data_IF_689479489613
#
_entry.id   IF_689479489613
#
_cell.length_a   1.000
_cell.length_b   1.000
_cell.length_c   1.000
_cell.angle_alpha   90.00
_cell.angle_beta   90.00
_cell.angle_gamma   90.00
#
_symmetry.space_group_name_H-M   'P 1'
#
loop_
_entity.id
_entity.type
_entity.pdbx_description
1 polymer ?
#
# COMPACT_ATOMS: atom_id res chain seq x y z
N UNK A 1 7.26 3.03 24.03
CA UNK A 1 7.26 2.70 23.06
C UNK A 1 7.16 1.10 22.52
N UNK A 2 6.18 0.40 21.69
CA UNK A 2 6.27 -0.90 21.39
C UNK A 2 6.91 -1.05 20.44
N UNK A 3 8.15 -1.65 21.02
CA UNK A 3 8.98 -1.98 19.96
C UNK A 3 8.81 -3.17 18.59
N UNK A 4 8.76 -2.27 17.56
CA UNK A 4 8.32 -3.03 16.25
C UNK A 4 9.26 -4.09 16.03
N UNK A 5 8.18 -5.47 15.89
CA UNK A 5 9.20 -6.38 15.24
C UNK A 5 9.31 -6.39 13.74
N UNK A 6 10.04 -5.92 12.97
CA UNK A 6 10.07 -5.66 11.56
C UNK A 6 10.93 -6.76 11.18
N UNK A 7 11.07 -7.47 10.73
CA UNK A 7 12.02 -8.72 9.66
C UNK A 7 12.16 -8.40 8.30
N UNK A 8 13.21 -7.83 8.19
CA UNK A 8 13.69 -7.71 6.51
C UNK A 8 13.62 -9.18 5.81
N UNK A 9 12.75 -9.04 4.67
CA UNK A 9 12.55 -10.12 3.69
C UNK A 9 12.49 -9.56 2.43
N UNK A 10 14.05 -9.94 1.84
CA UNK A 10 13.92 -9.92 0.54
C UNK A 10 12.99 -10.18 -0.37
N UNK A 11 12.53 -9.26 -1.33
CA UNK A 11 11.12 -9.82 -2.18
C UNK A 11 11.33 -11.15 -3.10
N UNK A 12 10.09 -11.61 -2.63
CA UNK A 12 10.08 -12.92 -2.94
C UNK A 12 9.99 -12.74 -4.64
N UNK A 13 10.75 -14.36 -5.44
CA UNK A 13 9.85 -13.93 -6.81
C UNK A 13 8.52 -14.38 -6.52
N UNK A 14 8.07 -13.61 -7.70
CA UNK A 14 6.51 -14.46 -7.11
C UNK A 14 6.04 -15.42 -8.69
N UNK A 15 6.90 -14.98 -9.85
CA UNK A 15 6.74 -15.76 -10.39
C UNK A 15 5.95 -15.13 -11.61
N UNK A 16 5.95 -13.91 -11.61
CA UNK A 16 5.18 -12.79 -13.29
C UNK A 16 5.63 -13.14 -14.26
N UNK A 17 5.03 -14.03 -15.17
CA UNK A 17 4.74 -14.48 -16.07
C UNK A 17 3.90 -14.53 -17.46
N UNK A 18 4.05 -14.87 -18.56
CA UNK A 18 3.06 -14.77 -19.46
C UNK A 18 1.83 -15.30 -18.76
N UNK A 19 1.97 -16.71 -18.51
CA UNK A 19 0.68 -17.42 -17.91
C UNK A 19 0.02 -16.65 -17.01
N UNK A 20 0.63 -15.39 -16.26
CA UNK A 20 -0.11 -14.44 -15.42
C UNK A 20 -1.50 -13.90 -16.10
N UNK A 21 -2.84 -14.44 -15.62
CA UNK A 21 -3.97 -13.41 -16.55
C UNK A 21 -3.89 -12.71 -16.55
N UNK A 22 -4.09 -11.48 -17.43
CA UNK A 22 -4.48 -9.68 -18.02
C UNK A 22 -5.25 -9.51 -16.51
N UNK A 23 -6.66 -10.67 -16.43
CA UNK A 23 -7.99 -10.22 -15.24
C UNK A 23 -7.58 -11.11 -13.89
N UNK A 24 -6.55 -10.90 -13.46
CA UNK A 24 -5.90 -11.74 -12.75
C UNK A 24 -7.16 -11.84 -11.17
N UNK A 25 -7.91 -10.75 -10.97
CA UNK A 25 -8.48 -11.08 -9.92
C UNK A 25 -10.28 -11.67 -10.57
N UNK A 26 -10.18 -12.77 -10.63
CA UNK A 26 -11.51 -13.60 -10.76
C UNK A 26 -11.92 -13.58 -11.96
N UNK A 27 -10.93 -12.94 -13.32
CA UNK A 27 -11.94 -13.07 -14.39
C UNK A 27 -12.05 -10.93 -14.32
N UNK A 28 -12.56 -10.56 -13.02
CA UNK A 28 -12.73 -9.35 -13.36
C UNK A 28 -12.31 -7.77 -13.54
N UNK A 29 -12.31 -6.93 -14.77
CA UNK A 29 -11.58 -6.41 -15.16
C UNK A 29 -11.68 -5.08 -14.39
N UNK A 30 -12.33 -4.55 -13.69
CA UNK A 30 -12.56 -3.52 -12.49
C UNK A 30 -11.62 -4.06 -11.33
N UNK A 31 -11.67 -5.05 -10.91
CA UNK A 31 -11.40 -5.21 -9.37
C UNK A 31 -9.91 -5.38 -9.71
N UNK A 32 -9.09 -6.05 -11.30
CA UNK A 32 -7.81 -6.18 -11.17
C UNK A 32 -7.19 -4.99 -12.20
N UNK A 33 -7.70 -4.03 -12.52
CA UNK A 33 -7.39 -2.57 -12.79
C UNK A 33 -7.22 -1.74 -11.63
N UNK A 34 -8.08 -2.18 -10.47
CA UNK A 34 -8.06 -1.03 -9.35
C UNK A 34 -6.63 -1.27 -8.89
N UNK A 35 -6.27 -2.88 -8.13
CA UNK A 35 -5.07 -3.17 -8.21
C UNK A 35 -3.96 -3.18 -8.81
N UNK A 36 -4.22 -2.98 -10.13
CA UNK A 36 -3.05 -2.71 -10.73
C UNK A 36 -2.28 -1.13 -11.08
N UNK A 37 -3.69 -0.47 -10.75
CA UNK A 37 -3.44 1.11 -10.45
C UNK A 37 -2.81 1.54 -9.11
N UNK A 38 -3.16 0.93 -8.27
CA UNK A 38 -2.19 1.20 -6.69
C UNK A 38 -0.74 0.91 -6.92
N UNK A 39 -0.64 -0.63 -7.65
CA UNK A 39 0.79 -1.45 -7.88
C UNK A 39 1.71 -0.42 -8.66
N UNK A 40 0.80 0.27 -9.27
CA UNK A 40 2.19 1.52 -10.04
C UNK A 40 2.15 2.67 -9.38
N UNK A 41 1.53 2.97 -8.28
CA UNK A 41 1.99 4.21 -7.74
C UNK A 41 3.25 3.60 -6.42
N UNK A 42 3.03 2.68 -5.76
CA UNK A 42 4.05 2.37 -4.96
C UNK A 42 5.72 2.32 -5.10
N UNK A 43 5.76 2.00 -6.28
CA UNK A 43 7.67 2.48 -6.62
C UNK A 43 8.10 3.95 -6.48
N UNK A 44 7.37 4.90 -6.65
CA UNK A 44 7.37 5.87 -6.40
C UNK A 44 7.13 6.90 -5.46
N UNK A 45 5.88 6.32 -4.46
CA UNK A 45 5.30 6.69 -3.20
C UNK A 45 6.39 6.22 -1.95
N UNK A 46 6.83 4.98 -1.85
CA UNK A 46 7.98 4.04 -1.09
C UNK A 46 9.33 4.74 -0.70
N UNK A 47 10.02 5.36 -2.13
CA UNK A 47 10.74 5.97 -2.62
C UNK A 47 10.74 7.10 -1.68
N UNK A 48 9.43 7.88 -2.17
CA UNK A 48 9.08 8.91 -1.15
C UNK A 48 8.96 9.00 0.06
N UNK A 49 8.36 7.84 0.76
CA UNK A 49 8.36 7.74 1.93
C UNK A 49 9.68 7.55 3.10
N UNK A 50 10.53 6.49 2.42
CA UNK A 50 12.38 6.68 2.86
C UNK A 50 12.94 7.50 2.62
N UNK A 51 12.52 8.97 1.38
CA UNK A 51 12.97 10.04 1.87
C UNK A 51 12.47 10.94 2.76
N UNK A 52 11.04 11.02 3.15
CA UNK A 52 10.42 12.04 3.69
C UNK A 52 11.02 11.35 5.41
N UNK A 53 10.99 10.15 5.77
CA UNK A 53 11.92 9.70 7.07
C UNK A 53 13.11 10.05 7.10
N UNK A 54 13.48 9.75 5.90
CA UNK A 54 15.34 10.02 6.32
C UNK A 54 15.48 11.31 6.22
N UNK A 55 15.00 11.80 5.94
CA UNK A 55 15.00 13.45 6.04
C UNK A 55 14.92 14.20 7.95
N UNK A 56 15.04 13.06 8.71
CA UNK A 56 14.58 12.95 10.04
C UNK A 56 15.71 12.51 10.97
N UNK A 57 16.83 11.20 10.27
CA UNK A 57 17.47 10.65 10.49
C UNK A 57 18.63 10.69 11.41
N UNK A 58 19.21 12.03 11.26
CA UNK A 58 20.22 12.83 11.90
C UNK A 58 19.52 12.98 13.42
N UNK A 59 18.65 13.87 13.39
CA UNK A 59 17.27 13.71 15.07
C UNK A 59 17.24 12.74 15.40
N UNK A 60 17.30 11.25 15.29
CA UNK A 60 17.05 10.36 15.70
C UNK A 60 18.06 9.90 16.50
N UNK A 61 17.81 10.24 18.05
CA UNK A 61 18.57 9.62 18.84
C UNK A 61 18.45 8.25 19.37
N UNK A 62 16.89 7.86 19.76
CA UNK A 62 16.65 6.62 19.78
C UNK A 62 17.46 5.48 19.56
N UNK A 63 17.90 4.66 20.04
CA UNK A 63 18.65 3.48 19.43
C UNK A 63 17.34 2.62 18.90
N UNK A 64 16.50 2.00 19.64
CA UNK A 64 14.92 1.48 18.41
C UNK A 64 14.43 2.34 17.31
N UNK A 65 14.45 3.22 17.51
CA UNK A 65 13.52 4.11 16.64
C UNK A 65 14.40 4.25 15.34
N UNK A 66 15.69 4.29 15.37
CA UNK A 66 16.70 4.06 14.48
C UNK A 66 16.85 3.15 13.84
N UNK A 67 16.82 2.09 14.72
CA UNK A 67 16.68 0.40 13.70
C UNK A 67 15.13 0.34 13.11
N UNK A 68 14.58 0.57 13.73
CA UNK A 68 12.96 0.42 12.94
C UNK A 68 12.78 1.47 11.92
N UNK A 69 13.68 2.50 11.81
CA UNK A 69 13.72 3.16 10.90
C UNK A 69 14.60 2.52 9.38
N UNK A 70 15.65 1.98 9.80
CA UNK A 70 16.48 0.99 8.66
C UNK A 70 15.46 0.04 8.58
N UNK A 71 15.36 -1.19 9.33
CA UNK A 71 14.13 -2.17 8.69
C UNK A 71 12.80 -1.40 7.60
N UNK A 72 12.54 -0.38 8.08
CA UNK A 72 11.14 -0.10 7.46
C UNK A 72 11.39 0.51 6.00
N UNK A 73 13.33 0.93 5.79
CA UNK A 73 13.65 1.50 4.70
C UNK A 73 13.91 0.19 4.11
N UNK A 74 14.11 -1.11 4.45
CA UNK A 74 14.79 -2.23 3.69
C UNK A 74 13.63 -2.84 3.16
N UNK A 75 12.42 -2.79 3.92
CA UNK A 75 11.27 -3.33 3.09
C UNK A 75 10.51 -3.02 2.38
N UNK A 76 10.36 -1.03 2.38
CA UNK A 76 10.08 -0.85 1.52
C UNK A 76 11.04 -0.50 0.23
N UNK A 77 12.46 -0.47 0.05
CA UNK A 77 12.70 -1.04 -1.23
C UNK A 77 12.58 -2.07 -1.60
N UNK A 78 11.83 -3.36 -1.11
CA UNK A 78 11.70 -4.09 -1.81
C UNK A 78 10.29 -4.26 -1.66
N UNK A 79 10.06 -3.84 -1.19
CA UNK A 79 7.61 -3.40 -1.80
C UNK A 79 8.50 -2.53 -3.26
N UNK A 80 9.26 -1.84 -3.65
CA UNK A 80 9.86 -1.09 -4.61
C UNK A 80 9.86 -1.81 -6.48
N UNK A 81 10.48 -2.75 -5.52
CA UNK A 81 11.20 -3.82 -6.56
C UNK A 81 10.05 -4.44 -6.69
N UNK A 82 9.40 -5.05 -5.89
CA UNK A 82 8.54 -6.40 -6.46
C UNK A 82 7.09 -5.85 -6.88
N UNK A 83 6.98 -4.54 -6.08
CA UNK A 83 5.90 -3.51 -7.61
C UNK A 83 6.04 -3.73 -9.01
N UNK A 84 7.75 -3.17 -8.93
CA UNK A 84 8.47 -2.76 -10.01
C UNK A 84 7.70 -3.77 -11.01
N UNK A 85 8.50 -5.34 -10.75
CA UNK A 85 8.43 -6.51 -11.70
C UNK A 85 6.96 -6.83 -11.95
N UNK A 86 5.74 -6.41 -10.80
CA UNK A 86 4.42 -6.85 -11.61
C UNK A 86 3.89 -5.67 -12.30
N UNK A 87 4.69 -4.38 -12.57
CA UNK A 87 4.56 -3.29 -13.52
C UNK A 87 5.12 -3.99 -14.61
N UNK A 88 6.38 -4.69 -15.03
CA UNK A 88 6.58 -4.89 -16.01
C UNK A 88 5.94 -6.19 -17.12
N UNK A 89 5.10 -6.80 -16.44
CA UNK A 89 3.66 -7.11 -16.75
C UNK A 89 2.67 -6.51 -17.20
N UNK A 90 2.43 -5.24 -16.67
CA UNK A 90 1.37 -4.37 -17.46
C UNK A 90 2.08 -4.08 -18.51
N UNK A 91 3.33 -3.61 -18.91
CA UNK A 91 3.69 -3.44 -19.35
C UNK A 91 3.87 -3.77 -20.66
N UNK A 92 3.91 -5.13 -20.83
CA UNK A 92 3.51 -6.43 -21.81
C UNK A 92 1.95 -6.50 -22.20
N UNK A 93 1.46 -5.86 -21.49
CA UNK A 93 -0.19 -5.84 -21.45
C UNK A 93 -0.47 -4.77 -22.66
N UNK A 94 0.17 -3.70 -22.89
CA UNK A 94 0.55 -2.50 -23.51
C UNK A 94 0.07 -1.25 -22.75
N UNK A 95 0.10 -1.34 -21.39
CA UNK A 95 0.00 -0.41 -20.31
C UNK A 95 1.09 0.72 -20.36
N UNK A 96 1.17 2.05 -20.38
CA UNK A 96 2.26 2.91 -20.52
C UNK A 96 2.65 3.20 -18.95
N UNK A 97 3.25 2.35 -18.36
CA UNK A 97 3.32 2.61 -16.71
C UNK A 97 4.36 3.72 -16.77
N UNK A 98 5.63 3.86 -17.34
CA UNK A 98 6.15 5.04 -17.42
C UNK A 98 5.62 6.25 -17.32
N UNK A 99 4.22 6.45 -17.97
CA UNK A 99 3.84 7.66 -17.97
C UNK A 99 3.14 7.75 -16.57
N UNK A 100 2.60 6.75 -15.65
CA UNK A 100 2.07 6.71 -14.53
C UNK A 100 3.08 7.39 -13.61
N UNK A 101 4.73 6.59 -14.15
CA UNK A 101 5.76 6.43 -12.72
C UNK A 101 5.98 8.04 -12.68
N UNK A 102 6.23 8.57 -13.82
CA UNK A 102 6.62 9.85 -14.51
C UNK A 102 5.66 11.24 -13.64
N UNK A 103 4.20 10.73 -14.04
CA UNK A 103 3.28 11.54 -13.32
C UNK A 103 3.89 11.87 -11.64
N UNK A 104 3.28 10.45 -10.94
CA UNK A 104 3.59 10.23 -9.66
C UNK A 104 5.12 11.09 -9.61
N UNK A 105 6.22 10.77 -9.74
CA UNK A 105 7.66 11.20 -9.30
C UNK A 105 7.49 12.55 -9.78
N UNK A 106 6.83 13.13 -10.48
CA UNK A 106 6.88 14.78 -10.82
C UNK A 106 6.14 15.64 -9.41
N UNK A 107 5.03 14.66 -9.56
CA UNK A 107 3.60 15.17 -7.80
C UNK A 107 4.74 15.17 -7.34
N UNK A 108 5.07 13.97 -6.64
CA UNK A 108 6.05 13.78 -5.43
C UNK A 108 7.12 14.66 -5.38
N UNK A 109 8.17 15.11 -6.41
CA UNK A 109 9.14 15.34 -6.49
C UNK A 109 8.50 17.61 -6.09
N UNK A 110 7.19 17.53 -6.56
CA UNK A 110 7.04 19.37 -6.44
C UNK A 110 6.34 19.33 -5.54
N UNK A 111 5.68 18.42 -4.60
CA UNK A 111 5.32 18.37 -2.93
C UNK A 111 6.46 18.36 -1.96
N UNK A 112 7.50 17.40 -2.15
CA UNK A 112 8.17 17.33 -1.88
C UNK A 112 9.61 18.91 -1.36
N UNK A 113 9.72 19.16 -2.61
CA UNK A 113 10.31 20.51 -2.53
C UNK A 113 9.43 21.95 -1.89
N UNK A 114 7.91 21.82 -1.66
CA UNK A 114 7.27 22.87 -1.80
C UNK A 114 7.03 22.98 -0.26
N UNK A 115 6.69 21.37 0.40
CA UNK A 115 6.33 21.95 1.37
C UNK A 115 7.36 21.81 2.65
N UNK A 116 7.27 22.29 3.75
CA UNK A 116 7.77 21.63 4.58
C UNK A 116 8.20 20.07 5.11
N UNK A 117 9.38 19.87 5.74
CA UNK A 117 9.68 18.41 5.99
C UNK A 117 8.69 17.64 6.79
N UNK A 118 8.46 18.85 7.57
CA UNK A 118 7.24 17.68 8.39
C UNK A 118 5.85 17.31 7.70
N UNK A 119 5.87 18.33 6.71
CA UNK A 119 4.12 18.10 6.00
C UNK A 119 4.69 16.83 4.96
N UNK A 120 5.97 16.59 4.73
CA UNK A 120 6.09 15.55 4.26
C UNK A 120 6.33 14.21 4.49
N UNK A 121 6.57 14.22 5.76
CA UNK A 121 6.46 13.45 6.67
C UNK A 121 5.19 12.70 7.44
N UNK A 122 4.39 13.90 7.40
CA UNK A 122 2.99 13.69 7.47
C UNK A 122 2.03 13.16 6.62
N UNK A 123 2.32 13.15 5.47
CA UNK A 123 2.13 12.56 4.11
C UNK A 123 2.31 11.34 4.12
N UNK A 124 3.24 10.72 4.55
CA UNK A 124 4.19 9.59 4.70
C UNK A 124 3.06 9.05 5.47
N UNK A 125 2.91 9.23 7.05
CA UNK A 125 2.43 8.92 8.04
C UNK A 125 0.81 8.39 7.67
N UNK A 126 0.43 9.42 6.89
CA UNK A 126 -1.03 8.73 6.63
C UNK A 126 -1.11 7.89 5.64
N UNK A 127 -0.36 8.09 4.54
CA UNK A 127 -0.31 7.27 3.37
C UNK A 127 -0.25 5.89 4.12
N UNK A 128 0.83 5.22 5.06
CA UNK A 128 1.53 4.22 5.43
C UNK A 128 -0.18 3.65 6.65
N UNK A 129 -0.17 4.32 7.36
CA UNK A 129 -1.71 3.80 7.42
C UNK A 129 -2.76 3.87 6.77
N UNK A 130 -3.42 4.26 5.76
CA UNK A 130 -3.76 4.00 4.92
C UNK A 130 -3.56 2.35 4.05
N UNK A 131 -2.53 2.44 3.94
CA UNK A 131 -1.78 0.87 3.00
C UNK A 131 -2.23 -0.11 4.52
N UNK A 132 -1.82 0.08 5.99
CA UNK A 132 -1.71 -1.10 6.57
C UNK A 132 -3.21 -1.33 7.13
N UNK A 133 -4.28 -0.31 7.04
CA UNK A 133 -5.66 -0.38 7.36
C UNK A 133 -6.03 -1.28 5.81
N UNK A 134 -5.73 -0.80 4.86
CA UNK A 134 -6.23 -1.65 3.38
C UNK A 134 -5.47 -2.96 3.53
N UNK A 135 -4.37 -3.27 4.24
CA UNK A 135 -3.78 -4.21 4.10
C UNK A 135 -4.77 -5.41 4.67
N UNK A 136 -5.51 -5.24 6.04
CA UNK A 136 -6.78 -6.05 6.65
C UNK A 136 -7.85 -6.36 5.68
N UNK A 137 -7.88 -5.91 4.59
CA UNK A 137 -9.26 -6.08 3.55
C UNK A 137 -8.45 -6.95 2.64
N UNK A 138 -7.37 -6.58 2.39
CA UNK A 138 -6.93 -7.08 0.96
C UNK A 138 -6.31 -8.63 1.49
N UNK A 139 -6.10 -9.30 2.60
CA UNK A 139 -6.07 -9.78 2.79
C UNK A 139 -6.77 -10.87 3.55
N UNK A 140 -8.20 -10.85 3.27
CA UNK A 140 -9.32 -11.54 3.71
C UNK A 140 -9.37 -12.94 2.67
N UNK A 141 -9.67 -13.92 3.33
CA UNK A 141 -9.95 -15.03 2.66
C UNK A 141 -11.08 -14.83 1.39
N UNK A 142 -11.91 -14.06 1.83
CA UNK A 142 -13.63 -13.74 1.27
C UNK A 142 -13.48 -13.04 0.12
N UNK A 143 -12.52 -12.29 0.20
CA UNK A 143 -11.70 -10.94 -0.63
C UNK A 143 -10.69 -11.79 -1.96
N UNK A 144 -9.78 -12.35 -1.47
CA UNK A 144 -8.58 -13.65 -1.89
C UNK A 144 -8.85 -14.68 -2.58
N UNK A 145 -10.00 -15.27 -2.72
CA UNK A 145 -10.06 -16.70 -2.47
C UNK A 145 -9.58 -17.23 -4.24
N UNK A 146 -10.87 -15.96 -4.88
CA UNK A 146 -10.66 -16.13 -6.58
C UNK A 146 -9.48 -15.07 -7.57
N UNK A 147 -8.51 -14.94 -6.77
CA UNK A 147 -7.30 -13.78 -7.29
C UNK A 147 -6.39 -15.17 -7.68
N UNK A 148 -5.76 -14.68 -8.83
CA UNK A 148 -4.02 -15.48 -9.00
C UNK A 148 -3.26 -15.45 -7.99
N UNK A 149 -2.96 -17.03 -7.21
CA UNK A 149 -1.97 -17.11 -6.49
C UNK A 149 -1.04 -16.12 -6.02
N UNK A 150 -0.66 -15.76 -7.65
CA UNK A 150 0.77 -14.97 -7.31
C UNK A 150 0.10 -13.63 -7.18
N UNK A 151 -0.36 -13.19 -7.60
CA UNK A 151 -0.86 -12.12 -7.00
C UNK A 151 -1.45 -11.57 -5.62
N UNK A 152 -1.99 -12.78 -5.02
CA UNK A 152 -2.17 -12.79 -3.75
C UNK A 152 -1.08 -12.98 -2.92
N UNK A 153 0.08 -13.56 -3.64
CA UNK A 153 0.91 -13.84 -2.31
C UNK A 153 1.74 -12.27 -2.48
N UNK A 154 1.63 -11.60 -3.66
CA UNK A 154 2.28 -10.16 -3.45
C UNK A 154 1.39 -9.00 -2.56
N UNK A 155 0.36 -9.49 -2.22
CA UNK A 155 -1.04 -8.93 -1.25
C UNK A 155 -0.78 -9.43 -0.26
N UNK A 156 -0.40 -10.25 0.12
CA UNK A 156 -0.18 -10.79 1.45
C UNK A 156 1.50 -10.59 1.72
N UNK A 157 2.21 -10.65 1.25
CA UNK A 157 3.47 -10.37 2.06
C UNK A 157 3.52 -8.79 1.98
N UNK A 158 3.63 -7.96 1.13
CA UNK A 158 3.11 -6.37 0.86
C UNK A 158 2.65 -5.93 2.78
N UNK A 159 1.64 -6.68 2.29
CA UNK A 159 0.40 -6.39 3.63
C UNK A 159 0.71 -7.04 5.18
N UNK A 160 1.56 -7.83 5.31
CA UNK A 160 2.53 -8.39 6.07
C UNK A 160 3.48 -7.20 6.87
N UNK A 161 4.16 -6.63 5.93
CA UNK A 161 5.10 -5.73 6.22
C UNK A 161 4.37 -4.54 6.41
N UNK A 162 3.50 -3.98 5.66
CA UNK A 162 2.74 -2.62 6.18
C UNK A 162 2.20 -2.56 7.27
N UNK A 163 1.87 -4.00 8.14
CA UNK A 163 1.44 -4.22 9.40
C UNK A 163 2.92 -4.06 10.48
N UNK A 164 3.48 -4.63 10.48
CA UNK A 164 5.36 -4.54 11.05
C UNK A 164 5.68 -3.60 11.23
N UNK A 165 5.36 -2.21 10.35
CA UNK A 165 6.16 -0.85 9.95
C UNK A 165 5.15 0.10 10.51
N UNK A 166 4.33 -0.21 10.41
CA UNK A 166 2.89 1.07 10.39
C UNK A 166 2.93 2.26 11.12
N UNK A 167 3.67 2.06 12.51
CA UNK A 167 4.13 3.01 13.38
C UNK A 167 5.69 4.08 12.99
N UNK A 168 6.04 2.97 12.35
CA UNK A 168 7.67 3.78 12.05
C UNK A 168 7.67 5.52 11.86
N UNK A 169 6.84 5.37 10.32
CA UNK A 169 6.69 7.10 9.91
C UNK A 169 6.06 7.81 11.37
N UNK A 170 5.16 7.46 11.70
CA UNK A 170 4.45 7.89 12.61
C UNK A 170 5.19 8.74 13.81
N UNK A 171 6.00 7.83 14.37
CA UNK A 171 6.81 7.84 15.39
C UNK A 171 7.83 8.47 15.19
N UNK A 172 8.73 8.76 14.29
CA UNK A 172 9.81 10.00 13.47
C UNK A 172 8.61 11.37 13.64
N UNK A 173 7.38 11.25 13.11
CA UNK A 173 6.74 12.35 13.08
C UNK A 173 6.21 12.84 14.19
N UNK A 174 5.86 12.46 15.51
CA UNK A 174 5.59 12.68 16.56
C UNK A 174 6.69 12.92 17.61
N UNK A 175 8.11 12.38 17.61
CA UNK A 175 8.76 12.19 18.83
C UNK A 175 9.95 13.24 18.23
N UNK A 176 10.28 13.30 16.81
CA UNK A 176 11.51 13.78 16.16
C UNK A 176 11.10 15.01 15.44
N UNK A 177 10.20 15.14 14.60
CA UNK A 177 10.08 16.11 13.61
C UNK A 177 8.76 16.76 14.86
N UNK A 178 7.72 16.89 15.88
CA UNK A 178 7.26 16.54 16.91
C UNK A 178 6.10 17.64 15.59
N UNK A 179 5.63 16.95 14.82
CA UNK A 179 4.35 17.90 13.82
C UNK A 179 3.27 17.88 14.76
N UNK A 180 2.51 19.05 14.69
CA UNK A 180 1.20 19.50 15.08
C UNK A 180 0.21 18.47 14.95
N UNK A 181 -1.05 18.15 15.53
CA UNK A 181 -1.96 17.67 14.97
C UNK A 181 -2.86 18.19 14.15
N UNK A 182 -2.74 19.37 13.57
CA UNK A 182 -3.46 19.86 12.57
C UNK A 182 -2.96 19.51 11.61
N UNK A 183 -1.12 19.38 11.38
CA UNK A 183 -0.63 19.06 10.01
C UNK A 183 -1.19 17.84 9.81
N UNK A 184 -0.88 16.61 10.70
CA UNK A 184 -1.06 15.24 10.97
C UNK A 184 -3.16 14.91 10.32
N UNK A 185 -3.67 15.37 10.89
CA UNK A 185 -4.82 15.81 10.32
C UNK A 185 -5.34 15.95 8.89
N UNK A 186 -4.58 17.55 9.08
CA UNK A 186 -4.51 17.61 7.38
C UNK A 186 -3.95 16.77 6.30
N UNK A 187 -3.15 16.00 6.71
CA UNK A 187 -2.16 15.83 5.58
C UNK A 187 -3.11 14.42 4.95
N UNK A 188 -3.59 13.97 6.40
CA UNK A 188 -4.58 12.08 6.44
C UNK A 188 -5.58 13.13 5.58
N UNK A 189 -6.41 13.79 5.72
CA UNK A 189 -7.69 14.68 4.82
C UNK A 189 -7.03 14.67 3.17
N UNK A 190 -5.93 14.79 2.99
CA UNK A 190 -5.11 15.32 1.87
C UNK A 190 -4.97 13.97 1.07
N UNK A 191 -4.69 13.10 1.58
CA UNK A 191 -4.44 11.24 1.34
C UNK A 191 -5.88 11.13 0.95
N UNK A 192 -6.96 11.27 1.84
CA UNK A 192 -8.34 10.55 1.62
C UNK A 192 -8.89 10.94 0.19
N UNK A 193 -8.11 12.08 -0.32
CA UNK A 193 -8.93 12.64 -1.71
C UNK A 193 -7.64 12.28 -2.35
N UNK A 194 -6.36 12.73 -2.52
CA UNK A 194 -5.39 12.37 -3.66
C UNK A 194 -5.40 10.91 -4.25
N UNK A 195 -4.68 10.02 -2.83
CA UNK A 195 -4.86 8.77 -3.57
C UNK A 195 -5.82 7.79 -4.07
N UNK A 196 -7.46 8.01 -3.60
CA UNK A 196 -8.20 7.56 -4.49
C UNK A 196 -8.42 8.10 -5.70
N UNK A 197 -7.97 9.71 -5.71
CA UNK A 197 -8.31 10.13 -7.17
C UNK A 197 -6.75 9.36 -8.14
N UNK A 198 -6.06 9.19 -8.10
CA UNK A 198 -4.96 8.59 -8.44
C UNK A 198 -5.06 7.51 -9.06
N UNK A 199 -5.54 6.09 -8.11
CA UNK A 199 -6.30 5.06 -8.66
C UNK A 199 -7.24 5.36 -9.66
N UNK A 200 -8.16 5.80 -9.76
CA UNK A 200 -9.12 6.63 -10.54
C UNK A 200 -9.01 6.75 -11.59
N UNK A 201 -8.01 7.94 -12.05
CA UNK A 201 -7.02 8.33 -13.29
C UNK A 201 -6.21 7.06 -13.31
N UNK A 202 -5.16 6.00 -13.09
CA UNK A 202 -4.75 5.17 -13.58
C UNK A 202 -5.43 4.38 -14.48
N UNK A 203 -6.77 3.73 -13.06
CA UNK A 203 -7.61 2.75 -13.42
C UNK A 203 -8.45 3.08 -14.66
N UNK A 204 -9.21 4.28 -14.84
CA UNK A 204 -9.32 4.79 -16.30
C UNK A 204 -8.56 4.01 -17.17
N UNK A 205 -7.63 4.79 -17.43
CA UNK A 205 -7.03 4.83 -18.43
C UNK A 205 -6.11 3.78 -18.71
N UNK A 206 -6.01 2.49 -17.86
CA UNK A 206 -5.70 1.16 -18.04
C UNK A 206 -7.07 0.57 -18.89
N UNK A 207 -8.29 0.72 -18.41
CA UNK A 207 -9.46 0.13 -18.81
C UNK A 207 -9.96 1.11 -20.28
N UNK A 208 -9.00 2.36 -20.52
CA UNK A 208 -9.32 2.95 -21.99
C UNK A 208 -8.17 1.71 -22.90
N UNK A 209 -6.91 1.58 -22.27
CA UNK A 209 -6.17 0.80 -23.01
C UNK A 209 -6.79 -0.75 -23.34
N UNK A 210 -7.34 -0.96 -22.52
CA UNK A 210 -8.15 -2.31 -22.33
C UNK A 210 -8.91 -2.39 -23.15
N UNK A 211 -9.59 -1.52 -24.11
CA UNK A 211 -10.71 -1.16 -25.13
C UNK A 211 -11.66 -1.26 -24.59
N UNK A 212 -12.26 -0.99 -23.28
CA UNK A 212 -13.44 -0.54 -22.96
C UNK A 212 -13.95 0.99 -23.36
N UNK A 213 -15.07 0.92 -23.80
CA UNK A 213 -15.82 2.38 -24.07
C UNK A 213 -15.92 3.28 -22.97
N UNK A 214 -16.49 4.53 -23.04
CA UNK A 214 -16.79 5.69 -21.91
C UNK A 214 -17.73 4.93 -21.37
N UNK A 215 -18.29 4.52 -21.91
CA UNK A 215 -19.72 4.35 -21.40
C UNK A 215 -19.58 2.99 -20.16
N UNK A 216 -18.70 1.66 -20.89
CA UNK A 216 -18.46 0.97 -20.51
C UNK A 216 -18.26 1.03 -18.91
N UNK A 217 -16.76 2.28 -19.04
CA UNK A 217 -15.94 2.33 -17.92
C UNK A 217 -16.64 3.03 -16.82
N UNK A 218 -17.69 4.05 -17.20
CA UNK A 218 -18.81 4.75 -15.94
C UNK A 218 -19.53 3.84 -15.40
N UNK A 219 -20.35 2.51 -16.10
CA UNK A 219 -20.75 1.44 -15.43
C UNK A 219 -19.74 0.44 -14.84
N UNK A 220 -18.63 0.32 -15.06
CA UNK A 220 -18.29 -0.52 -14.76
C UNK A 220 -17.71 0.37 -12.76
N UNK A 221 -17.56 1.44 -12.98
CA UNK A 221 -17.14 2.05 -12.17
C UNK A 221 -18.39 2.71 -11.21
N UNK A 222 -19.96 2.46 -11.44
CA UNK A 222 -21.29 2.76 -10.45
C UNK A 222 -20.99 0.87 -10.23
N UNK A 223 -20.55 0.20 -10.54
CA UNK A 223 -20.96 -1.21 -10.12
C UNK A 223 -19.89 -1.18 -9.12
N UNK A 224 -18.56 -0.89 -9.18
CA UNK A 224 -17.25 -0.92 -8.11
C UNK A 224 -17.35 0.14 -7.16
N UNK A 225 -18.25 1.00 -7.18
CA UNK A 225 -18.83 1.79 -6.05
C UNK A 225 -19.34 1.06 -5.40
N UNK A 226 -19.92 0.25 -5.44
CA UNK A 226 -21.40 -0.63 -4.72
C UNK A 226 -20.17 -2.07 -3.93
N UNK A 227 -18.95 -2.71 -4.57
CA UNK A 227 -17.68 -3.31 -4.17
C UNK A 227 -17.11 -2.50 -3.01
N UNK A 228 -16.20 -1.30 -3.16
CA UNK A 228 -16.15 -0.57 -2.76
C UNK A 228 -16.61 -0.09 -1.00
N UNK A 229 -17.51 1.01 -1.50
CA UNK A 229 -18.36 1.45 -0.47
C UNK A 229 -19.90 1.39 -0.30
N UNK A 230 -20.62 -0.25 -1.07
CA UNK A 230 -21.92 -0.53 -0.51
C UNK A 230 -21.51 -0.41 0.79
N UNK A 231 -23.00 -0.94 1.54
CA UNK A 231 -23.19 -2.00 3.14
C UNK A 231 -22.19 -2.93 3.32
N UNK A 232 -22.09 -3.70 2.63
CA UNK A 232 -20.73 -5.05 2.89
C UNK A 232 -19.09 -4.75 2.17
N UNK A 233 -19.20 -3.05 1.34
CA UNK A 233 -18.31 -3.16 0.62
C UNK A 233 -16.95 -3.11 1.20
N UNK A 234 -15.69 -3.31 0.74
CA UNK A 234 -14.13 -3.28 1.79
C UNK A 234 -13.73 -2.08 2.28
N UNK A 235 -14.60 -0.94 1.92
CA UNK A 235 -13.98 -0.08 2.84
C UNK A 235 -14.88 0.42 3.98
N UNK A 236 -15.99 -0.18 4.11
CA UNK A 236 -17.16 -0.09 5.10
C UNK A 236 -16.13 -0.47 6.44
N UNK A 237 -15.73 -1.81 6.61
CA UNK A 237 -15.56 -2.26 7.61
C UNK A 237 -13.73 -1.92 8.12
N UNK A 238 -13.05 -0.25 7.11
CA UNK A 238 -12.08 0.11 7.32
C UNK A 238 -12.59 1.56 8.31
N UNK A 239 -13.58 1.56 8.26
CA UNK A 239 -14.22 3.48 8.80
C UNK A 239 -14.07 3.36 10.32
N UNK A 240 -13.66 2.40 11.25
CA UNK A 240 -13.70 2.90 12.34
C UNK A 240 -11.92 2.71 12.48
N UNK A 241 -11.22 1.96 11.50
CA UNK A 241 -9.28 2.36 11.66
C UNK A 241 -9.19 3.63 11.02
N UNK A 242 -10.20 3.89 10.02
CA UNK A 242 -9.61 5.35 9.46
C UNK A 242 -10.01 6.83 10.26
N UNK A 243 -11.18 6.13 10.80
CA UNK A 243 -11.69 7.61 12.06
C UNK A 243 -10.85 7.51 13.04
N UNK A 244 -10.29 6.68 13.76
CA UNK A 244 -8.75 6.51 14.36
C UNK A 244 -8.15 7.52 14.71
N UNK A 245 -7.44 7.28 13.45
CA UNK A 245 -6.43 8.42 13.24
C UNK A 245 -6.62 9.74 13.20
N UNK A 246 -7.61 10.19 13.34
CA UNK A 246 -8.03 11.70 13.70
C UNK A 246 -8.23 11.85 15.64
N UNK A 247 -8.15 10.64 16.05
CA UNK A 247 -8.24 11.37 17.74
C UNK A 247 -6.52 11.78 17.97
N UNK A 248 -7.03 12.76 19.08
CA UNK A 248 -5.85 13.57 19.63
C UNK A 248 -4.88 12.21 20.02
N UNK A 249 -5.30 10.89 20.86
CA UNK A 249 -4.48 10.34 21.67
C UNK A 249 -4.22 8.85 20.64
N UNK A 250 -4.42 9.18 19.41
CA UNK A 250 -4.29 7.86 18.04
C UNK A 250 -3.04 7.60 18.29
N UNK A 251 -2.70 6.53 18.08
CA UNK A 251 -1.26 5.58 17.63
C UNK A 251 -1.55 4.14 16.78
N UNK A 252 -0.51 4.07 15.92
CA UNK A 252 -1.11 3.37 14.61
C UNK A 252 -0.96 1.89 15.45
N UNK A 253 -0.13 1.66 16.69
CA UNK A 253 -0.32 0.29 17.47
C UNK A 253 -1.62 -0.11 18.15
N UNK A 254 -2.42 1.25 18.24
CA UNK A 254 -3.60 0.88 18.72
C UNK A 254 -4.83 0.41 17.60
N UNK A 255 -4.09 0.40 16.28
CA UNK A 255 -4.93 -0.93 15.73
C UNK A 255 -4.30 -2.34 15.68
N UNK A 256 -5.20 -3.18 15.11
CA UNK A 256 -4.96 -4.68 15.79
C UNK A 256 -3.52 -4.88 14.33
N UNK A 257 -3.37 -6.23 14.22
CA UNK A 257 -2.82 -7.05 13.15
C UNK A 257 -3.45 -7.85 12.05
N UNK A 258 -3.31 -8.18 10.83
CA UNK A 258 -4.21 -9.26 10.01
C UNK A 258 -4.30 -9.81 10.82
N UNK A 259 -5.57 -10.78 10.74
CA UNK A 259 -6.34 -12.00 11.40
C UNK A 259 -5.09 -13.07 10.74
N UNK A 260 -4.83 -12.74 9.81
CA UNK A 260 -4.10 -14.63 8.70
C UNK A 260 -2.28 -14.01 9.15
N UNK A 261 -1.83 -12.74 9.84
CA UNK A 261 -0.61 -12.05 9.99
C UNK A 261 0.18 -13.40 10.84
N UNK A 262 -0.02 -14.16 11.96
CA UNK A 262 0.88 -15.01 12.22
C UNK A 262 1.08 -16.40 11.43
N UNK A 263 -0.53 -16.26 10.82
CA UNK A 263 0.06 -17.84 9.99
C UNK A 263 0.78 -17.55 8.82
N UNK A 264 0.59 -16.73 8.02
CA UNK A 264 1.06 -16.31 7.10
C UNK A 264 3.10 -16.32 7.66
N UNK A 265 3.23 -15.68 8.34
CA UNK A 265 4.04 -15.62 9.02
C UNK A 265 5.11 -16.88 9.26
N UNK A 266 4.37 -17.34 9.88
CA UNK A 266 4.61 -19.07 10.44
C UNK A 266 5.05 -19.85 8.69
N UNK A 267 4.00 -20.26 7.86
CA UNK A 267 4.29 -20.60 7.09
C UNK A 267 5.41 -20.47 6.07
N UNK A 268 5.59 -18.87 6.16
CA UNK A 268 6.63 -18.38 5.57
C UNK A 268 8.33 -18.66 5.61
N UNK A 269 8.45 -18.20 6.96
CA UNK A 269 9.52 -18.49 7.57
C UNK A 269 9.96 -19.65 7.45
N UNK A 270 8.96 -20.44 7.35
CA UNK A 270 9.61 -22.18 7.46
C UNK A 270 9.84 -22.12 5.86
N UNK A 271 9.06 -22.12 4.92
CA UNK A 271 8.97 -22.51 3.75
C UNK A 271 9.61 -21.57 2.47
N UNK A 272 9.95 -20.19 3.12
CA UNK A 272 10.70 -19.16 2.10
C UNK A 272 10.16 -18.82 0.56
N UNK A 273 8.47 -19.16 0.75
CA UNK A 273 7.63 -19.46 -0.29
C UNK A 273 6.05 -18.71 0.06
N UNK A 274 6.27 -17.69 -0.64
CA UNK A 274 5.03 -16.73 -0.75
C UNK A 274 3.66 -17.14 -0.92
N UNK A 275 3.41 -18.06 -1.83
CA UNK A 275 2.56 -18.27 -2.26
C UNK A 275 2.24 -19.58 -1.38
N UNK A 276 2.56 -20.42 -1.03
CA UNK A 276 2.40 -21.39 0.04
C UNK A 276 2.11 -20.74 1.01
N UNK A 277 2.48 -19.37 1.82
CA UNK A 277 2.34 -19.00 2.68
C UNK A 277 0.90 -17.88 2.77
N UNK A 278 0.72 -17.09 1.42
CA UNK A 278 -0.87 -16.83 0.94
C UNK A 278 -1.67 -17.80 1.21
N UNK A 279 -1.38 -18.89 0.23
CA UNK A 279 -2.58 -20.12 -0.34
C UNK A 279 -3.06 -20.59 1.61
N UNK A 280 -2.26 -21.30 2.59
CA UNK A 280 -2.52 -21.27 3.64
C UNK A 280 -3.40 -20.50 4.37
N UNK A 281 -3.03 -18.99 4.21
CA UNK A 281 -4.01 -17.81 5.01
C UNK A 281 -5.46 -17.94 4.47
N UNK A 282 -5.67 -18.70 3.15
CA UNK A 282 -7.09 -18.67 2.50
C UNK A 282 -7.83 -19.87 2.68
N UNK A 283 -6.89 -20.80 3.12
CA UNK A 283 -7.49 -22.43 3.45
C UNK A 283 -8.14 -22.15 4.60
#
# INVERSE_FOLDING_TARGET
MVIPDITQRKAPDFGFDDSLPKYWFAGDPFKTRFFDAMSTMFPEGEKYFIRSVRAYRDQITDPELIQAVRDFTYQEAQHSIAHGLFNDRLKAQGIDVEKFERAMRGYLSFVSMHLPASVNLANTAAAEHMTAIISHIWTRDDVQRDSDPRMRALLYWHGVEEIEHKAVAFDVLQKVAKAGYLTRVLTMVYETVSFPLSVHLFMDEMLRVDGFSRWQRVQMWVRGLRWLYGSQGLMHSLLPSYLAYYRPDFHPWQEGQMETYHQWRQVYEQTGNAIEAADHAVS
#
